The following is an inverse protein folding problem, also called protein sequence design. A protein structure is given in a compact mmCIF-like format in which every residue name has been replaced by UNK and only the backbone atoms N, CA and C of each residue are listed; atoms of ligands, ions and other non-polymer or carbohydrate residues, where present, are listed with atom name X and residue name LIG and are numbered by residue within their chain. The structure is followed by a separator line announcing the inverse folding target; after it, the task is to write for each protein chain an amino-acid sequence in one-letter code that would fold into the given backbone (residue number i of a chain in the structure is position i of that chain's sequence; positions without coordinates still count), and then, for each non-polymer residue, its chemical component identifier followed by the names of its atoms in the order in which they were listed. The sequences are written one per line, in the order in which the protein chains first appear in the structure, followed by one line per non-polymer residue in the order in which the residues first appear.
data_IF_393751124905
#
_entry.id   IF_393751124905
#
_cell.length_a   1.000
_cell.length_b   1.000
_cell.length_c   1.000
_cell.angle_alpha   90.00
_cell.angle_beta   90.00
_cell.angle_gamma   90.00
#
_symmetry.space_group_name_H-M   'P 1'
#
loop_
_entity.id
_entity.type
_entity.pdbx_description
1 polymer ?
#
# COMPACT_ATOMS: atom_id res chain seq x y z
N UNK A 1 16.94 17.75 24.48
CA UNK A 1 16.33 16.92 26.23
C UNK A 1 16.72 15.50 26.24
N UNK A 2 16.68 15.21 27.28
CA UNK A 2 17.10 13.69 27.83
C UNK A 2 15.26 13.50 28.17
N UNK A 3 15.24 12.24 27.72
CA UNK A 3 13.81 11.60 27.92
C UNK A 3 13.89 10.24 28.13
N UNK A 4 13.30 9.89 28.93
CA UNK A 4 13.13 8.35 29.34
C UNK A 4 12.01 8.02 28.53
N UNK A 5 11.87 6.28 28.18
CA UNK A 5 11.16 5.72 27.18
C UNK A 5 10.74 4.57 27.82
N UNK A 6 9.45 3.91 27.78
CA UNK A 6 9.22 2.60 27.80
C UNK A 6 9.04 2.05 26.75
N UNK A 7 10.28 1.45 25.98
CA UNK A 7 10.07 0.61 24.83
C UNK A 7 10.47 -1.17 24.63
N UNK A 8 10.19 -1.75 23.95
CA UNK A 8 9.97 -3.46 24.25
C UNK A 8 11.26 -3.51 23.71
N UNK A 9 11.65 -4.67 24.29
CA UNK A 9 13.38 -5.28 23.86
C UNK A 9 13.79 -5.32 22.52
N UNK A 10 12.80 -6.00 21.66
CA UNK A 10 12.83 -6.63 20.49
C UNK A 10 12.92 -5.26 19.73
N UNK A 11 12.07 -4.17 19.90
CA UNK A 11 12.10 -2.84 19.19
C UNK A 11 14.19 -2.43 19.30
N UNK A 12 14.12 -2.08 20.47
CA UNK A 12 15.22 -1.92 20.94
C UNK A 12 16.64 -2.74 20.42
N UNK A 13 16.63 -3.67 20.44
CA UNK A 13 17.80 -4.25 20.18
C UNK A 13 17.64 -4.07 17.99
N UNK A 14 16.51 -4.28 17.70
CA UNK A 14 16.26 -3.77 15.94
C UNK A 14 17.12 -2.15 16.13
N UNK A 15 16.68 -1.80 16.86
CA UNK A 15 16.78 -0.22 16.57
C UNK A 15 18.51 0.57 16.71
N UNK A 16 19.24 -0.41 17.49
CA UNK A 16 20.60 -0.75 17.97
C UNK A 16 21.34 -1.56 16.74
N UNK A 17 21.01 -2.79 16.28
CA UNK A 17 21.26 -3.25 14.90
C UNK A 17 21.56 -2.47 13.86
N UNK A 18 20.22 -1.49 13.63
CA UNK A 18 20.19 -0.07 12.81
C UNK A 18 20.95 0.59 12.47
N UNK A 19 21.28 1.25 13.64
CA UNK A 19 21.96 2.10 14.75
C UNK A 19 23.70 1.79 13.90
N UNK A 20 24.03 0.92 14.34
CA UNK A 20 25.25 0.25 13.88
C UNK A 20 25.82 -0.31 12.30
N UNK A 21 24.87 -0.73 11.92
CA UNK A 21 24.64 -1.08 10.46
C UNK A 21 24.93 -0.09 9.85
N UNK A 22 24.50 1.74 10.38
CA UNK A 22 23.98 2.70 9.14
C UNK A 22 24.90 3.91 9.69
N UNK A 23 26.36 3.12 10.84
CA UNK A 23 27.43 4.44 11.10
C UNK A 23 26.55 5.44 12.04
N UNK A 24 25.26 5.42 12.43
CA UNK A 24 24.56 5.72 13.28
C UNK A 24 24.39 6.14 14.93
N UNK A 25 24.29 6.87 15.77
CA UNK A 25 23.81 7.23 16.69
C UNK A 25 21.70 5.94 16.89
N UNK A 26 22.23 5.52 18.42
CA UNK A 26 20.53 5.37 18.79
C UNK A 26 19.44 6.53 18.31
N UNK A 27 20.37 7.26 18.98
CA UNK A 27 19.46 8.71 19.30
C UNK A 27 18.36 8.87 17.84
N UNK A 28 19.67 9.81 17.12
CA UNK A 28 19.90 9.43 15.89
C UNK A 28 18.46 9.01 14.75
N UNK A 29 18.48 7.89 15.55
CA UNK A 29 17.49 6.73 14.79
C UNK A 29 15.98 7.19 15.36
N UNK A 30 16.34 7.17 16.80
CA UNK A 30 15.06 7.45 17.29
C UNK A 30 14.29 8.83 17.10
N UNK A 31 15.38 10.04 16.91
CA UNK A 31 14.43 11.07 16.40
C UNK A 31 14.30 10.97 15.05
N UNK A 32 14.97 10.30 13.86
CA UNK A 32 13.88 10.38 12.73
C UNK A 32 13.11 9.43 12.67
N UNK A 33 12.76 8.53 13.08
CA UNK A 33 11.35 7.99 13.92
C UNK A 33 10.38 9.05 13.99
N UNK A 34 10.54 9.52 15.23
CA UNK A 34 9.79 10.61 15.29
C UNK A 34 9.84 11.77 14.66
N UNK A 35 10.22 12.03 13.72
CA UNK A 35 9.93 13.27 12.71
C UNK A 35 9.27 12.85 11.80
N UNK A 36 9.36 11.10 11.20
CA UNK A 36 8.39 10.29 10.31
C UNK A 36 7.49 10.52 10.77
N UNK A 37 7.25 10.28 11.83
CA UNK A 37 5.73 9.73 12.41
C UNK A 37 5.08 11.50 13.02
N UNK A 38 5.54 12.07 13.06
CA UNK A 38 4.58 13.80 13.32
C UNK A 38 5.10 14.49 11.49
N UNK A 39 5.70 13.93 10.83
CA UNK A 39 5.46 14.16 8.97
C UNK A 39 4.22 13.85 8.52
N UNK A 40 3.76 12.89 9.16
CA UNK A 40 2.51 12.13 8.26
C UNK A 40 1.22 12.66 9.23
N UNK A 41 0.66 13.63 7.97
CA UNK A 41 -0.54 14.48 7.78
C UNK A 41 -1.51 13.16 8.64
N UNK A 42 -2.71 13.86 9.22
CA UNK A 42 -3.46 12.48 9.88
C UNK A 42 -4.60 12.52 8.46
N UNK A 43 -4.85 11.30 8.59
CA UNK A 43 -5.60 10.31 6.93
C UNK A 43 -6.48 10.49 7.61
N UNK A 44 -7.14 12.04 7.18
CA UNK A 44 -8.63 12.44 7.60
C UNK A 44 -9.05 12.25 5.83
N UNK A 45 -8.92 12.11 5.03
CA UNK A 45 -9.08 11.73 3.81
C UNK A 45 -9.70 10.29 3.70
N UNK A 46 -10.85 10.18 3.57
CA UNK A 46 -11.76 8.63 2.83
C UNK A 46 -10.78 8.24 1.82
N UNK A 47 -10.72 7.03 1.13
CA UNK A 47 -10.01 6.78 0.06
C UNK A 47 -11.60 6.86 -0.81
N UNK A 48 -11.23 7.70 -2.03
CA UNK A 48 -12.04 7.81 -3.04
C UNK A 48 -11.96 7.01 -4.35
N UNK A 49 -12.75 6.27 -4.40
CA UNK A 49 -12.12 5.25 -5.80
C UNK A 49 -11.87 6.02 -7.12
N UNK A 50 -10.66 6.19 -8.23
CA UNK A 50 -10.64 7.36 -8.75
C UNK A 50 -11.35 6.44 -9.86
N UNK A 51 -12.05 7.16 -10.74
CA UNK A 51 -12.99 6.70 -12.11
C UNK A 51 -11.84 6.17 -13.07
N UNK A 52 -11.88 4.89 -13.30
CA UNK A 52 -11.13 4.09 -14.08
C UNK A 52 -11.94 3.21 -14.71
N UNK A 53 -13.11 3.69 -15.17
CA UNK A 53 -14.34 3.13 -16.51
C UNK A 53 -14.11 3.42 -17.92
N UNK A 54 -14.21 2.45 -18.50
CA UNK A 54 -13.58 2.33 -20.12
C UNK A 54 -14.71 2.21 -20.85
N UNK A 55 -14.52 3.23 -21.86
CA UNK A 55 -16.25 3.46 -22.73
C UNK A 55 -16.86 4.59 -22.36
N UNK A 56 -18.03 4.66 -23.26
CA UNK A 56 -19.43 5.77 -22.76
C UNK A 56 -20.08 5.34 -22.02
N UNK A 57 -20.90 6.02 -21.30
CA UNK A 57 -21.84 5.11 -20.30
C UNK A 57 -23.16 5.44 -21.23
N UNK A 58 -23.24 6.37 -22.29
CA UNK A 58 -24.02 6.56 -23.66
C UNK A 58 -24.50 5.45 -24.41
N UNK A 59 -23.29 4.65 -24.42
CA UNK A 59 -23.06 3.21 -25.43
C UNK A 59 -23.88 2.18 -24.63
N UNK A 60 -24.43 1.37 -25.32
CA UNK A 60 -24.80 -0.22 -25.21
C UNK A 60 -23.81 -1.03 -24.99
N UNK A 61 -23.71 -1.68 -23.90
CA UNK A 61 -22.87 -2.12 -23.02
C UNK A 61 -23.04 -3.73 -24.05
N UNK A 62 -21.52 -3.91 -24.69
CA UNK A 62 -20.93 -4.92 -25.40
C UNK A 62 -21.73 -6.77 -24.77
N UNK A 63 -20.98 -6.38 -23.46
CA UNK A 63 -20.48 -7.19 -22.75
C UNK A 63 -22.16 -8.16 -22.10
N UNK A 64 -23.50 -7.39 -22.70
CA UNK A 64 -24.78 -7.77 -22.01
C UNK A 64 -25.16 -8.65 -23.02
N UNK A 65 -24.49 -8.70 -24.48
CA UNK A 65 -24.93 -10.03 -25.24
C UNK A 65 -24.43 -11.19 -24.89
N UNK A 66 -23.23 -11.02 -23.74
CA UNK A 66 -22.68 -12.38 -23.21
C UNK A 66 -22.98 -13.06 -22.54
N UNK A 67 -22.77 -14.41 -22.04
CA UNK A 67 -22.74 -15.14 -20.85
C UNK A 67 -21.79 -15.26 -20.48
N UNK A 68 -21.64 -15.45 -18.85
CA UNK A 68 -20.89 -15.34 -18.25
C UNK A 68 -19.89 -16.65 -18.54
N UNK A 69 -20.21 -17.82 -18.98
CA UNK A 69 -19.64 -18.57 -19.41
C UNK A 69 -18.51 -18.07 -20.60
N UNK A 70 -19.39 -17.54 -21.63
CA UNK A 70 -18.59 -16.79 -22.77
C UNK A 70 -17.57 -15.92 -22.60
N UNK A 71 -17.80 -15.00 -21.49
CA UNK A 71 -17.11 -14.12 -21.08
C UNK A 71 -15.83 -14.55 -20.47
N UNK A 72 -15.75 -15.39 -19.92
CA UNK A 72 -14.56 -16.53 -18.80
C UNK A 72 -14.02 -17.26 -19.92
N UNK A 73 -14.56 -18.13 -21.13
CA UNK A 73 -13.72 -18.38 -22.00
C UNK A 73 -12.77 -17.29 -22.94
N UNK A 74 -13.55 -16.01 -23.24
CA UNK A 74 -12.65 -14.78 -24.15
C UNK A 74 -11.72 -14.66 -23.36
N UNK A 75 -11.72 -14.34 -21.78
CA UNK A 75 -10.70 -13.60 -21.08
C UNK A 75 -9.35 -14.76 -20.74
N UNK A 76 -10.34 -16.10 -20.65
CA UNK A 76 -8.98 -16.98 -20.35
C UNK A 76 -8.22 -17.86 -21.63
N UNK A 77 -8.70 -17.21 -22.85
CA UNK A 77 -8.45 -17.99 -24.08
C UNK A 77 -8.46 -19.45 -23.91
N UNK A 78 -9.95 -19.97 -23.62
CA UNK A 78 -10.56 -20.86 -23.60
C UNK A 78 -11.35 -21.62 -25.00
N UNK A 79 -11.47 -20.31 -25.73
CA UNK A 79 -12.17 -20.43 -27.01
C UNK A 79 -11.50 -20.84 -28.20
N UNK A 80 -10.24 -21.14 -28.20
CA UNK A 80 -9.21 -21.35 -29.24
C UNK A 80 -9.54 -23.02 -30.07
N UNK A 81 -9.92 -23.67 -30.70
CA UNK A 81 -9.81 -24.69 -30.79
C UNK A 81 -8.85 -25.26 -31.15
N UNK A 82 -8.09 -26.36 -30.48
CA UNK A 82 -6.37 -27.04 -31.12
C UNK A 82 -6.63 -27.93 -32.00
#
# INVERSE_FOLDING_TARGET
MKTTLDIQDELLVRAKRHARNTGRSLRSVVEEGLRQVLAVPPRDVPYRLPDRSVGDLADVDPLEAYSWQELRDIIYGEDEPN
#
